data_IF_947326090828
#
_entry.id   IF_947326090828
#
_cell.length_a   1.000
_cell.length_b   1.000
_cell.length_c   1.000
_cell.angle_alpha   90.00
_cell.angle_beta   90.00
_cell.angle_gamma   90.00
#
_symmetry.space_group_name_H-M   'P 1'
#
loop_
_entity.id
_entity.type
_entity.pdbx_description
1 polymer ?
#
# COMPACT_ATOMS: atom_id res chain seq x y z
N UNK A 1 -10.50 -14.73 3.06
CA UNK A 1 -9.27 -14.55 3.07
C UNK A 1 -8.01 -14.30 2.06
N UNK A 2 -8.69 -13.08 1.16
CA UNK A 2 -8.25 -12.84 -0.25
C UNK A 2 -7.42 -11.80 0.05
N UNK A 3 -8.13 -10.66 0.53
CA UNK A 3 -7.37 -9.74 0.17
C UNK A 3 -6.00 -9.38 1.30
N UNK A 4 -6.40 -9.98 2.37
CA UNK A 4 -4.99 -9.89 3.20
C UNK A 4 -3.26 -11.14 2.09
N UNK A 5 -4.06 -11.70 1.50
CA UNK A 5 -3.15 -12.83 0.64
C UNK A 5 -2.29 -11.22 -0.37
N UNK A 6 -3.24 -11.01 -1.14
CA UNK A 6 -2.85 -10.25 -2.04
C UNK A 6 -2.02 -8.86 -1.79
N UNK A 7 -2.16 -8.38 -0.36
CA UNK A 7 -1.21 -7.40 0.23
C UNK A 7 0.30 -8.16 0.54
N UNK A 8 -0.13 -9.54 1.11
CA UNK A 8 0.91 -10.21 1.71
C UNK A 8 2.24 -10.14 0.42
N UNK A 9 1.09 -10.03 -0.37
CA UNK A 9 2.65 -10.50 -2.05
C UNK A 9 2.71 -9.69 -2.49
N UNK A 10 2.21 -8.50 -2.40
CA UNK A 10 2.74 -7.26 -3.24
C UNK A 10 3.59 -6.41 -1.74
N UNK A 11 4.16 -7.21 -1.12
CA UNK A 11 4.94 -6.37 -0.15
C UNK A 11 6.55 -6.76 -0.93
N UNK A 12 7.11 -5.53 -1.61
CA UNK A 12 8.18 -5.71 -2.44
C UNK A 12 9.61 -5.18 -1.62
N UNK A 13 10.22 -5.95 -0.72
CA UNK A 13 11.33 -5.70 -0.27
C UNK A 13 10.99 -5.04 1.29
N UNK A 14 11.87 -4.30 2.07
CA UNK A 14 12.06 -4.18 3.49
C UNK A 14 11.02 -3.24 3.76
N UNK A 15 10.03 -2.86 3.48
CA UNK A 15 8.61 -2.92 3.62
C UNK A 15 7.88 -3.02 4.53
N UNK A 16 6.76 -2.01 5.88
CA UNK A 16 6.45 -2.74 7.13
C UNK A 16 5.30 -1.42 6.81
N UNK A 17 3.68 -2.53 6.72
CA UNK A 17 2.45 -1.55 7.15
C UNK A 17 2.51 -1.45 8.47
N UNK A 18 2.19 -0.32 8.95
CA UNK A 18 1.74 -0.13 10.41
C UNK A 18 0.48 -0.07 10.06
N UNK A 19 -0.53 0.15 9.56
CA UNK A 19 -2.05 0.52 9.37
C UNK A 19 -2.58 0.30 7.98
N UNK A 20 -3.78 -0.50 7.75
CA UNK A 20 -4.21 -0.37 6.81
C UNK A 20 -5.79 0.20 7.06
N UNK A 21 -6.37 1.14 6.37
CA UNK A 21 -8.07 1.17 6.62
C UNK A 21 -8.78 1.72 5.82
N UNK A 22 -9.43 0.44 4.96
CA UNK A 22 -10.34 0.55 4.12
C UNK A 22 -11.57 1.26 4.14
N UNK A 23 -11.66 2.20 3.34
CA UNK A 23 -13.11 3.28 3.69
C UNK A 23 -13.99 2.93 1.90
N UNK A 24 -14.92 2.68 1.85
CA UNK A 24 -15.52 2.03 0.84
C UNK A 24 -14.52 1.40 -0.18
N UNK A 25 -14.31 2.37 -1.33
CA UNK A 25 -13.21 1.80 -2.22
C UNK A 25 -11.82 2.20 -2.04
N UNK A 26 -12.11 2.75 -0.80
CA UNK A 26 -10.43 3.56 -0.69
C UNK A 26 -9.53 3.13 0.33
N UNK A 27 -8.14 2.98 0.23
CA UNK A 27 -7.43 1.91 1.42
C UNK A 27 -6.81 3.30 1.32
N UNK A 28 -6.36 3.18 2.54
CA UNK A 28 -5.42 4.36 3.50
C UNK A 28 -4.19 3.50 3.79
N UNK A 29 -2.74 3.68 3.64
CA UNK A 29 -1.44 3.04 4.23
C UNK A 29 -0.98 3.42 4.54
N UNK A 30 -0.85 3.43 6.14
CA UNK A 30 0.68 3.58 6.49
C UNK A 30 1.86 2.81 7.01
N UNK A 31 3.02 2.97 6.65
CA UNK A 31 3.66 2.39 7.22
C UNK A 31 5.41 2.86 7.01
N UNK A 32 6.41 1.64 7.36
CA UNK A 32 7.88 2.81 7.05
C UNK A 32 8.49 1.96 6.37
N UNK A 33 9.16 2.36 5.21
CA UNK A 33 10.14 1.99 4.18
C UNK A 33 11.56 2.17 4.84
N UNK A 34 12.96 1.30 4.24
CA UNK A 34 13.85 1.59 4.62
C UNK A 34 14.15 2.80 3.94
N UNK A 35 13.72 3.27 2.62
CA UNK A 35 14.10 4.69 2.12
C UNK A 35 12.89 4.46 1.12
N UNK A 36 13.40 6.06 0.79
CA UNK A 36 12.20 6.66 -0.50
C UNK A 36 12.41 5.66 -2.04
N UNK A 37 13.28 5.15 -2.43
CA UNK A 37 12.97 4.36 -3.58
C UNK A 37 11.85 3.06 -3.34
N UNK A 38 11.92 2.82 -2.19
CA UNK A 38 10.80 1.57 -1.59
C UNK A 38 9.50 1.85 -1.91
N UNK A 39 8.84 3.34 -1.28
CA UNK A 39 7.99 4.01 -1.32
C UNK A 39 7.53 3.97 -2.86
N UNK A 40 8.79 4.49 -3.76
CA UNK A 40 8.45 4.67 -5.27
C UNK A 40 7.77 3.12 -5.85
N UNK A 41 8.57 2.10 -5.42
CA UNK A 41 8.83 1.17 -6.01
C UNK A 41 6.88 0.55 -5.72
N UNK A 42 6.73 0.79 -4.61
CA UNK A 42 5.21 0.47 -4.08
C UNK A 42 4.59 1.21 -4.41
N UNK A 43 4.25 2.33 -5.00
CA UNK A 43 3.14 2.98 -6.29
C UNK A 43 3.50 2.23 -7.39
N UNK A 44 4.41 2.28 -7.92
CA UNK A 44 4.36 1.68 -9.18
C UNK A 44 3.71 -0.08 -9.11
N UNK A 45 3.96 -0.64 -8.10
CA UNK A 45 3.09 -2.39 -8.26
C UNK A 45 1.85 -1.52 -8.07
N UNK A 46 1.19 -1.43 -7.30
CA UNK A 46 -0.06 -0.33 -7.23
C UNK A 46 -0.75 0.05 -8.44
N UNK A 47 0.11 0.52 -9.30
CA UNK A 47 -0.41 1.20 -10.41
C UNK A 47 -0.28 0.22 -11.55
N UNK A 48 0.81 -0.72 -11.45
CA UNK A 48 0.81 -2.04 -12.56
C UNK A 48 -0.16 -3.38 -12.35
N UNK A 49 -0.89 -2.96 -10.76
CA UNK A 49 -2.04 -3.82 -10.05
C UNK A 49 -3.34 -4.26 -11.07
N UNK A 50 -4.34 -5.01 -11.48
CA UNK A 50 -5.61 -4.97 -12.04
C UNK A 50 -6.67 -4.66 -11.05
N UNK A 51 -5.83 -4.82 -9.57
CA UNK A 51 -7.13 -4.50 -8.55
C UNK A 51 -6.70 -3.23 -8.07
N UNK A 52 -5.82 -2.36 -8.24
CA UNK A 52 -5.52 -1.36 -7.50
C UNK A 52 -5.61 -0.48 -8.98
N UNK A 53 -5.87 1.43 -8.31
CA UNK A 53 -5.67 2.22 -9.02
C UNK A 53 -5.67 3.59 -8.43
N UNK A 54 -5.06 4.36 -8.70
CA UNK A 54 -4.83 5.69 -8.35
C UNK A 54 -4.00 5.87 -6.98
N UNK A 55 -3.10 4.91 -7.16
CA UNK A 55 -1.82 4.87 -6.23
C UNK A 55 -1.04 6.34 -5.87
N UNK A 56 -1.26 6.83 -4.79
CA UNK A 56 -0.68 8.67 -4.10
C UNK A 56 -0.15 8.28 -2.89
N UNK A 57 1.33 8.96 -3.19
CA UNK A 57 1.45 9.27 -1.33
C UNK A 57 0.68 10.64 -0.59
N UNK A 58 0.38 10.37 0.75
CA UNK A 58 -0.18 11.59 1.24
C UNK A 58 0.67 11.99 2.22
N UNK A 59 1.62 11.08 2.54
CA UNK A 59 2.95 11.96 3.28
C UNK A 59 3.90 11.03 3.28
N UNK A 60 4.80 11.96 3.35
CA UNK A 60 6.57 11.00 3.64
C UNK A 60 7.48 11.68 4.62
N UNK A 61 7.73 10.84 5.90
CA UNK A 61 8.62 12.17 6.49
C UNK A 61 9.78 11.01 6.56
N UNK A 62 11.24 11.46 7.15
CA UNK A 62 12.51 10.42 7.70
C UNK A 62 12.16 9.99 9.00
N UNK A 63 12.18 8.94 9.05
CA UNK A 63 12.19 7.94 10.29
C UNK A 63 13.37 7.28 10.53
N UNK A 64 14.71 8.25 11.36
CA UNK A 64 15.89 7.73 11.30
C UNK A 64 15.94 6.70 12.59
N UNK A 65 15.00 6.93 13.55
CA UNK A 65 14.60 5.45 14.42
C UNK A 65 14.67 3.96 13.98
N UNK A 66 14.33 3.86 13.04
CA UNK A 66 13.96 2.38 12.37
C UNK A 66 15.39 2.23 11.50
N UNK A 67 16.57 3.30 11.03
CA UNK A 67 17.39 3.20 9.74
C UNK A 67 17.85 4.55 9.35
N UNK A 68 18.93 4.60 8.84
CA UNK A 68 19.43 5.88 8.52
C UNK A 68 18.88 6.43 7.35
N UNK A 69 18.28 5.95 6.31
CA UNK A 69 17.52 6.49 5.17
C UNK A 69 16.13 6.22 5.24
N UNK A 70 15.48 5.51 6.31
CA UNK A 70 14.12 5.30 6.64
C UNK A 70 13.35 6.34 6.91
N UNK A 71 11.95 5.83 5.90
CA UNK A 71 11.08 6.86 5.96
C UNK A 71 10.00 6.36 6.48
N UNK A 72 8.83 6.52 6.69
CA UNK A 72 7.62 7.01 7.70
C UNK A 72 6.40 7.28 6.45
N UNK A 73 5.49 6.66 5.22
CA UNK A 73 4.92 6.85 5.01
C UNK A 73 3.32 6.77 4.79
N UNK A 74 2.59 7.74 4.47
CA UNK A 74 1.52 7.69 4.18
C UNK A 74 1.05 7.01 2.67
N UNK A 75 0.08 6.82 2.53
CA UNK A 75 -0.48 6.21 0.73
C UNK A 75 -1.83 6.35 0.74
N UNK A 76 -2.22 6.42 -0.61
CA UNK A 76 -3.57 6.03 -0.09
C UNK A 76 -4.04 5.26 -2.02
N UNK A 77 -4.54 3.89 -1.97
CA UNK A 77 -4.86 4.04 -3.36
C UNK A 77 -6.42 3.01 -3.46
N UNK A 78 -7.15 2.64 -4.57
CA UNK A 78 -8.39 2.71 -4.68
C UNK A 78 -8.36 1.06 -5.42
N UNK A 79 -9.32 0.74 -4.49
CA UNK A 79 -9.68 -0.87 -5.37
C UNK A 79 -10.34 -0.60 -6.35
N UNK A 80 -10.14 -1.21 -7.93
CA UNK A 80 -10.70 -0.88 -9.09
C UNK A 80 -10.86 -2.19 -9.29
N UNK A 81 -11.14 -3.65 -9.02
CA UNK A 81 -11.53 -4.87 -9.36
C UNK A 81 -12.98 -4.65 -8.94
N UNK A 82 -13.88 -5.22 -9.77
CA UNK A 82 -15.77 -5.27 -9.58
C UNK A 82 -15.51 -6.17 -8.37
N UNK A 83 -16.57 -5.88 -7.49
CA UNK A 83 -16.51 -6.54 -6.05
C UNK A 83 -16.85 -7.97 -6.31
N UNK A 84 -15.41 -8.89 -5.82
CA UNK A 84 -15.82 -10.17 -5.48
C UNK A 84 -16.77 -10.55 -3.91
N UNK A 85 -18.32 -9.60 -4.56
CA UNK A 85 -18.85 -9.82 -3.83
C UNK A 85 -20.57 -9.49 -4.28
N UNK A 86 -20.55 -9.55 -5.60
CA UNK A 86 -21.96 -9.69 -6.68
C UNK A 86 -21.53 -11.10 -6.92
N UNK A 87 -21.73 -12.75 -6.20
CA UNK A 87 -21.74 -13.41 -6.43
C UNK A 87 -22.08 -14.29 -5.22
N UNK A 88 -23.80 -14.25 -4.96
CA UNK A 88 -25.00 -14.81 -3.83
C UNK A 88 -25.78 -14.35 -3.70
N UNK A 89 -26.34 -15.35 -5.18
CA UNK A 89 -27.71 -15.18 -5.39
C UNK A 89 -28.74 -15.53 -3.96
#
# INVERSE_FOLDING_TARGET
>A
MRLFDELARQLSGNVFFERLTLRGTDIAVTGVAEDNSRISDQLRAFDQSLWFTGGNVTSINAFPQAGPEASRFALSVKVSAPSAGAEGN
#
